data_IF_417636846690
#
_entry.id   IF_417636846690
#
_cell.length_a   1.000
_cell.length_b   1.000
_cell.length_c   1.000
_cell.angle_alpha   90.00
_cell.angle_beta   90.00
_cell.angle_gamma   90.00
#
_symmetry.space_group_name_H-M   'P 1'
#
loop_
_entity.id
_entity.type
_entity.pdbx_description
1 polymer ?
#
# COMPACT_ATOMS: atom_id res chain seq x y z
N UNK A 1 15.97 -10.81 -4.27
CA UNK A 1 15.82 -9.38 -3.72
C UNK A 1 15.44 -9.68 -2.15
N UNK A 2 15.84 -9.40 -1.21
CA UNK A 2 15.65 -9.37 0.02
C UNK A 2 14.75 -8.32 0.49
N UNK A 3 12.99 -8.44 0.51
CA UNK A 3 12.07 -7.31 0.95
C UNK A 3 12.61 -7.07 2.32
N UNK A 4 12.38 -5.70 2.31
CA UNK A 4 12.38 -5.27 3.88
C UNK A 4 11.39 -5.56 5.02
N UNK A 5 11.56 -6.20 6.23
CA UNK A 5 10.41 -6.38 6.79
C UNK A 5 9.64 -5.94 7.02
N UNK A 6 9.93 -4.51 7.26
CA UNK A 6 8.80 -3.53 7.58
C UNK A 6 7.99 -2.74 6.37
N UNK A 7 7.92 -3.47 5.42
CA UNK A 7 6.95 -3.40 4.01
C UNK A 7 6.31 -4.40 4.51
N UNK A 8 4.88 -3.80 4.68
CA UNK A 8 4.04 -5.05 5.52
C UNK A 8 2.78 -4.24 4.76
N UNK A 9 1.38 -5.14 4.69
CA UNK A 9 0.31 -4.51 4.37
C UNK A 9 0.10 -3.68 5.35
N UNK A 10 0.11 -3.89 6.39
CA UNK A 10 -0.18 -2.68 7.65
C UNK A 10 -0.10 -1.20 7.54
N UNK A 11 1.76 -1.74 7.25
CA UNK A 11 2.29 -0.34 6.56
C UNK A 11 2.47 0.61 5.54
N UNK A 12 1.51 -0.50 4.27
CA UNK A 12 0.86 0.44 3.37
C UNK A 12 -0.20 0.83 3.68
N UNK A 13 -0.93 0.30 4.47
CA UNK A 13 -2.38 0.50 4.91
C UNK A 13 -2.61 2.02 5.52
N UNK A 14 -1.73 1.69 6.61
CA UNK A 14 -1.25 3.27 7.41
C UNK A 14 -0.62 4.30 6.79
N UNK A 15 0.21 4.29 5.55
CA UNK A 15 0.66 5.09 4.74
C UNK A 15 -0.49 5.69 4.30
N UNK A 16 -1.59 5.04 3.29
CA UNK A 16 -2.71 5.39 2.20
C UNK A 16 -3.65 5.85 3.08
N UNK A 17 -3.93 5.65 4.21
CA UNK A 17 -5.09 6.27 4.87
C UNK A 17 -4.57 7.55 5.97
N UNK A 18 -3.08 7.79 5.91
CA UNK A 18 -2.31 8.58 6.36
C UNK A 18 -2.18 9.88 5.14
N UNK A 19 -1.68 9.65 3.98
CA UNK A 19 -2.22 9.95 3.12
C UNK A 19 -3.41 10.61 2.57
N UNK A 20 -4.37 10.07 2.44
CA UNK A 20 -5.76 10.08 2.09
C UNK A 20 -6.48 11.87 2.55
N UNK A 21 -6.10 11.63 4.21
CA UNK A 21 -6.49 12.81 4.90
C UNK A 21 -5.98 14.01 4.65
N UNK A 22 -4.55 14.14 4.10
CA UNK A 22 -4.20 14.95 3.00
C UNK A 22 -4.35 15.37 1.62
N UNK A 23 -5.55 15.12 1.43
CA UNK A 23 -5.89 14.65 -0.37
C UNK A 23 -5.30 14.42 -1.59
N UNK A 24 -4.47 13.14 -1.21
CA UNK A 24 -3.26 12.52 -2.15
C UNK A 24 -4.64 11.58 -2.35
N UNK A 25 -4.70 11.04 -3.25
CA UNK A 25 -6.15 10.18 -4.13
C UNK A 25 -5.50 9.75 -5.15
N UNK A 26 -3.81 9.60 -5.74
CA UNK A 26 -3.41 8.81 -6.54
C UNK A 26 -2.14 8.27 -6.18
N UNK A 27 -1.91 6.89 -6.44
CA UNK A 27 -0.82 6.05 -5.76
C UNK A 27 -0.10 5.55 -7.29
N UNK A 28 0.99 5.57 -7.21
CA UNK A 28 2.03 5.66 -8.79
C UNK A 28 2.85 3.52 -8.29
N UNK A 29 2.55 2.77 -9.17
CA UNK A 29 2.73 1.46 -8.82
C UNK A 29 3.30 0.84 -10.18
N UNK A 30 4.38 -0.22 -10.03
CA UNK A 30 4.96 -1.02 -11.31
C UNK A 30 4.98 -2.37 -10.68
N UNK A 31 5.18 -3.03 -11.89
CA UNK A 31 5.60 -4.42 -12.08
C UNK A 31 7.16 -4.67 -11.67
N UNK A 32 7.76 -3.67 -12.12
CA UNK A 32 9.59 -3.27 -11.59
C UNK A 32 9.69 -3.21 -10.50
N UNK A 33 8.71 -2.26 -9.37
CA UNK A 33 8.87 -1.69 -8.08
C UNK A 33 9.15 -2.78 -6.94
N UNK A 34 9.96 -3.56 -6.81
CA UNK A 34 10.15 -4.32 -5.63
C UNK A 34 9.44 -6.04 -6.38
N UNK A 35 9.88 -5.88 -7.80
CA UNK A 35 9.31 -7.04 -8.21
C UNK A 35 7.91 -8.03 -7.89
N UNK A 36 7.20 -6.69 -8.88
CA UNK A 36 5.52 -7.09 -8.05
C UNK A 36 5.16 -6.94 -6.72
N UNK A 37 6.40 -6.59 -5.85
CA UNK A 37 5.82 -6.95 -4.37
C UNK A 37 5.45 -5.57 -3.86
N UNK A 38 5.31 -4.76 -4.23
CA UNK A 38 4.51 -3.10 -4.33
C UNK A 38 3.10 -3.39 -4.46
N UNK A 39 2.63 -3.88 -5.54
CA UNK A 39 1.47 -3.54 -5.90
C UNK A 39 1.13 -4.53 -5.15
N UNK A 40 1.25 -5.94 -4.56
CA UNK A 40 1.03 -6.57 -3.81
C UNK A 40 0.57 -6.16 -2.12
N UNK A 41 1.51 -5.28 -1.71
CA UNK A 41 1.15 -4.36 -0.43
C UNK A 41 0.36 -3.57 -0.99
N UNK A 42 0.56 -2.84 -1.89
CA UNK A 42 -1.18 -1.48 -2.28
C UNK A 42 -2.00 -2.15 -2.32
N UNK A 43 -2.19 -3.03 -2.92
CA UNK A 43 -3.52 -4.00 -3.17
C UNK A 43 -3.91 -4.66 -1.83
N UNK A 44 -2.97 -5.13 -0.89
CA UNK A 44 -3.42 -5.52 0.28
C UNK A 44 -4.09 -4.34 1.37
N UNK A 45 -3.46 -3.31 1.40
CA UNK A 45 -3.80 -2.12 1.61
C UNK A 45 -4.98 -1.52 1.68
N UNK A 46 -5.78 -1.42 0.22
CA UNK A 46 -6.94 -1.24 -0.31
C UNK A 46 -7.99 -1.70 0.32
N UNK A 47 -7.77 -2.79 0.19
CA UNK A 47 -8.77 -4.48 0.39
C UNK A 47 -8.81 -4.32 1.89
N UNK A 48 -8.07 -3.99 2.61
CA UNK A 48 -8.11 -3.55 4.26
C UNK A 48 -9.22 -2.23 4.53
N UNK A 49 -8.58 -1.36 3.84
CA UNK A 49 -9.65 -0.34 3.49
C UNK A 49 -10.86 -0.51 3.39
N UNK A 50 -11.77 -1.44 2.50
CA UNK A 50 -12.74 -2.03 2.20
C UNK A 50 -13.23 -2.53 3.34
N UNK A 51 -12.48 -3.51 3.97
CA UNK A 51 -12.70 -4.18 5.06
C UNK A 51 -13.21 -3.01 6.13
N UNK A 52 -12.48 -2.12 6.60
CA UNK A 52 -12.96 -1.12 7.80
C UNK A 52 -13.74 -0.31 7.45
N UNK A 53 -13.96 -0.26 6.01
CA UNK A 53 -14.98 0.88 5.49
C UNK A 53 -14.56 2.08 5.30
N UNK A 54 -13.31 2.44 5.16
CA UNK A 54 -12.54 3.91 4.76
C UNK A 54 -12.36 3.84 3.20
#
# INVERSE_FOLDING_TARGET
>A
MKYKEENTVDAWYELMKTTFKRDVNVFDTSEMYANGHAEKLQGGAVNKGIVDGV
#
